data_IF_203767959654
#
_entry.id   IF_203767959654
#
_cell.length_a   1.000
_cell.length_b   1.000
_cell.length_c   1.000
_cell.angle_alpha   90.00
_cell.angle_beta   90.00
_cell.angle_gamma   90.00
#
_symmetry.space_group_name_H-M   'P 1'
#
loop_
_entity.id
_entity.type
_entity.pdbx_description
1 polymer ?
#
# COMPACT_ATOMS: atom_id res chain seq x y z
N UNK A 1 23.62 -11.84 -51.53
CA UNK A 1 22.69 -12.13 -50.70
C UNK A 1 22.67 -13.13 -49.85
N UNK A 2 24.09 -13.52 -49.01
CA UNK A 2 23.88 -14.28 -47.50
C UNK A 2 23.90 -13.14 -46.36
N UNK A 3 24.73 -11.77 -46.53
CA UNK A 3 24.78 -11.00 -45.15
C UNK A 3 23.41 -10.57 -45.02
N UNK A 4 22.31 -10.55 -45.81
CA UNK A 4 20.93 -10.07 -45.47
C UNK A 4 20.17 -11.01 -44.83
N UNK A 5 20.84 -11.51 -44.76
CA UNK A 5 19.88 -13.15 -44.11
C UNK A 5 20.11 -13.17 -43.11
N UNK A 6 21.79 -13.16 -42.47
CA UNK A 6 21.99 -13.69 -41.29
C UNK A 6 21.50 -12.07 -40.53
N UNK A 7 21.69 -10.56 -40.69
CA UNK A 7 20.98 -9.30 -40.02
C UNK A 7 19.75 -9.74 -39.77
N UNK A 8 18.94 -10.46 -40.80
CA UNK A 8 17.48 -10.27 -40.42
C UNK A 8 17.46 -11.95 -39.39
N UNK A 9 17.67 -12.72 -39.50
CA UNK A 9 18.02 -13.86 -38.32
C UNK A 9 18.23 -13.35 -37.12
N UNK A 10 19.40 -12.58 -36.97
CA UNK A 10 19.85 -12.40 -36.01
C UNK A 10 19.04 -10.65 -34.94
N UNK A 11 18.59 -10.39 -35.81
CA UNK A 11 17.40 -9.16 -35.71
C UNK A 11 16.09 -9.76 -34.85
N UNK A 12 15.97 -10.78 -35.54
CA UNK A 12 15.03 -11.31 -35.25
C UNK A 12 15.11 -12.49 -34.25
N UNK A 13 16.12 -13.02 -33.75
CA UNK A 13 16.38 -13.18 -32.36
C UNK A 13 16.04 -12.26 -31.18
N UNK A 14 16.78 -10.99 -31.73
CA UNK A 14 16.91 -9.78 -30.32
C UNK A 14 15.61 -9.57 -30.15
N UNK A 15 14.90 -9.63 -31.20
CA UNK A 15 13.32 -9.31 -31.02
C UNK A 15 13.09 -9.88 -29.82
N UNK A 16 12.64 -11.40 -30.65
CA UNK A 16 12.34 -12.53 -29.46
C UNK A 16 12.87 -12.32 -28.17
N UNK A 17 13.95 -12.13 -27.86
CA UNK A 17 14.45 -12.02 -26.61
C UNK A 17 14.09 -10.68 -25.80
N UNK A 18 13.93 -9.56 -26.58
CA UNK A 18 13.16 -8.58 -26.20
C UNK A 18 12.08 -8.75 -25.54
N UNK A 19 10.97 -9.32 -26.48
CA UNK A 19 9.12 -9.17 -25.90
C UNK A 19 9.20 -10.37 -25.13
N UNK A 20 10.62 -11.63 -24.78
CA UNK A 20 10.30 -12.38 -23.65
C UNK A 20 10.77 -12.26 -22.42
N UNK A 21 11.77 -10.96 -23.13
CA UNK A 21 12.28 -9.79 -21.32
C UNK A 21 10.85 -9.29 -21.21
N UNK A 22 10.31 -8.58 -22.11
CA UNK A 22 9.11 -7.55 -22.00
C UNK A 22 8.17 -8.38 -20.73
N UNK A 23 7.92 -9.28 -21.23
CA UNK A 23 6.91 -10.28 -20.90
C UNK A 23 7.21 -10.85 -19.12
N UNK A 24 8.37 -11.42 -19.35
CA UNK A 24 8.97 -12.12 -17.73
C UNK A 24 8.77 -10.34 -16.69
N UNK A 25 9.47 -9.40 -17.28
CA UNK A 25 9.32 -8.08 -16.87
C UNK A 25 7.91 -7.73 -15.70
N UNK A 26 6.90 -7.93 -16.70
CA UNK A 26 5.85 -7.94 -16.93
C UNK A 26 4.99 -8.72 -15.43
N UNK A 27 5.76 -9.88 -15.89
CA UNK A 27 5.41 -10.88 -14.73
C UNK A 27 5.56 -10.54 -13.10
N UNK A 28 7.07 -10.41 -13.15
CA UNK A 28 7.84 -10.24 -12.19
C UNK A 28 7.30 -8.59 -10.54
N UNK A 29 6.87 -7.59 -11.88
CA UNK A 29 6.77 -6.36 -11.64
C UNK A 29 5.41 -6.77 -10.59
N UNK A 30 4.12 -7.90 -11.32
CA UNK A 30 2.69 -7.48 -10.80
C UNK A 30 2.08 -7.21 -11.91
N UNK A 31 2.36 -6.15 -13.16
CA UNK A 31 2.00 -5.34 -14.30
C UNK A 31 0.31 -6.06 -14.92
N UNK A 32 0.41 -7.42 -14.87
CA UNK A 32 -0.24 -8.32 -15.07
C UNK A 32 -1.25 -8.82 -13.88
N UNK A 33 -0.76 -8.91 -12.35
CA UNK A 33 -1.95 -8.84 -12.20
C UNK A 33 -2.81 -7.54 -11.50
N UNK A 34 -3.78 -7.66 -12.99
CA UNK A 34 -5.06 -6.40 -12.81
C UNK A 34 -5.97 -7.65 -11.89
N UNK A 35 -5.70 -7.32 -10.38
CA UNK A 35 -6.45 -7.67 -9.27
C UNK A 35 -8.38 -7.25 -9.37
N UNK A 36 -8.55 -8.76 -9.64
CA UNK A 36 -10.47 -8.60 -9.75
C UNK A 36 -10.38 -8.23 -8.23
N UNK A 37 -10.78 -7.22 -7.67
CA UNK A 37 -11.09 -6.75 -6.62
C UNK A 37 -11.92 -5.21 -6.86
N UNK A 38 -12.72 -4.90 -5.37
CA UNK A 38 -13.21 -3.96 -5.00
C UNK A 38 -12.59 -2.28 -5.06
N UNK A 39 -12.87 -1.84 -4.91
CA UNK A 39 -12.50 -0.54 -4.58
C UNK A 39 -13.08 -0.18 -2.94
N UNK A 40 -11.81 0.79 -2.38
CA UNK A 40 -12.24 0.76 -0.90
C UNK A 40 -11.72 2.55 -0.70
N UNK A 41 -11.71 3.39 -0.58
CA UNK A 41 -11.50 4.80 0.57
C UNK A 41 -11.22 5.31 1.89
N UNK A 42 -9.97 5.51 1.90
CA UNK A 42 -10.10 5.92 3.58
C UNK A 42 -9.04 7.03 3.25
N UNK A 43 -9.15 8.25 4.36
CA UNK A 43 -8.68 9.62 4.13
C UNK A 43 -7.71 9.74 5.43
N UNK A 44 -6.69 9.46 5.60
CA UNK A 44 -5.16 10.00 6.47
C UNK A 44 -4.72 11.13 6.59
N UNK A 45 -4.61 11.26 8.39
CA UNK A 45 -3.63 12.10 8.75
C UNK A 45 -2.39 12.36 8.26
N UNK A 46 -1.56 11.24 7.46
CA UNK A 46 -0.26 11.00 7.73
C UNK A 46 -0.12 9.48 7.02
N UNK A 47 0.00 9.75 6.05
CA UNK A 47 0.80 8.10 4.90
C UNK A 47 2.02 8.19 4.74
N UNK A 48 2.73 8.83 5.78
CA UNK A 48 4.62 8.51 5.58
C UNK A 48 4.79 7.29 5.42
N UNK A 49 5.48 6.54 4.19
CA UNK A 49 6.03 5.87 3.55
C UNK A 49 5.42 4.72 3.01
N UNK A 50 3.84 5.42 2.58
CA UNK A 50 2.91 4.43 1.70
C UNK A 50 2.84 5.25 0.33
N UNK A 51 3.33 4.16 -0.59
CA UNK A 51 2.63 4.82 -2.09
C UNK A 51 1.80 3.94 -2.81
N UNK A 52 1.30 4.39 -4.24
CA UNK A 52 1.31 3.84 -5.22
C UNK A 52 1.50 2.39 -5.52
N UNK A 53 1.00 1.25 -4.60
CA UNK A 53 1.77 -0.03 -4.86
C UNK A 53 1.58 -0.38 -4.00
N UNK A 54 1.50 -0.06 -2.84
CA UNK A 54 1.92 -0.63 -1.22
C UNK A 54 0.74 -1.45 -1.24
N UNK A 55 1.02 -2.62 -0.20
CA UNK A 55 0.43 -3.86 -0.14
C UNK A 55 -1.06 -3.03 1.07
N UNK A 56 -1.87 -3.64 0.74
CA UNK A 56 -3.19 -4.20 1.91
C UNK A 56 -2.88 -5.59 2.38
N UNK A 57 -3.16 -5.24 3.39
CA UNK A 57 -3.29 -6.50 4.44
C UNK A 57 -3.86 -7.05 5.07
N UNK A 58 -4.76 -7.93 5.20
CA UNK A 58 -5.60 -8.56 6.72
C UNK A 58 -4.75 -9.53 7.70
N UNK A 59 -4.98 -9.15 8.93
CA UNK A 59 -3.99 -10.34 9.61
C UNK A 59 -2.36 -10.36 9.06
N UNK A 60 -1.87 -9.92 8.56
CA UNK A 60 -0.44 -9.75 7.70
C UNK A 60 -0.52 -10.49 6.31
N UNK A 61 -1.82 -11.12 5.63
CA UNK A 61 -2.16 -11.22 4.64
C UNK A 61 -2.16 -10.24 3.73
N UNK A 62 -1.53 -10.15 2.16
CA UNK A 62 -1.60 -9.46 1.62
C UNK A 62 -3.25 -9.65 0.73
N UNK A 63 -4.01 -8.96 0.86
CA UNK A 63 -5.25 -9.05 0.19
C UNK A 63 -5.58 -7.76 -0.87
N UNK A 64 -4.88 -6.83 -0.85
CA UNK A 64 -4.99 -5.82 -1.81
C UNK A 64 -3.53 -5.07 -2.27
N UNK A 65 -3.85 -3.92 -2.83
CA UNK A 65 -2.90 -2.78 -3.04
C UNK A 65 -3.55 -1.25 -3.39
N UNK A 66 -2.73 -0.27 -2.94
CA UNK A 66 -2.85 0.66 -3.29
C UNK A 66 -3.10 1.42 -4.53
N UNK A 67 -4.42 1.83 -5.13
CA UNK A 67 -4.49 2.39 -6.23
C UNK A 67 -4.10 3.73 -6.60
N UNK A 68 -4.68 4.32 -5.59
CA UNK A 68 -4.15 6.15 -5.43
C UNK A 68 -3.82 6.65 -4.58
N UNK A 69 -3.62 8.01 -4.14
CA UNK A 69 -3.44 8.73 -3.20
C UNK A 69 -3.39 10.22 -3.80
N UNK A 70 -4.03 11.11 -3.36
CA UNK A 70 -4.31 12.40 -3.31
C UNK A 70 -4.22 13.20 -1.80
N UNK A 71 -3.89 14.38 -2.12
CA UNK A 71 -3.87 15.86 -0.67
C UNK A 71 -5.29 16.54 -1.59
N UNK A 72 -6.12 15.68 0.06
CA UNK A 72 -7.36 16.97 -0.29
C UNK A 72 -6.47 18.60 0.46
N UNK A 73 -6.80 19.85 -0.70
CA UNK A 73 -6.71 20.66 -0.31
C UNK A 73 -7.68 22.02 0.94
N UNK A 74 -8.73 20.91 1.45
CA UNK A 74 -9.93 21.51 1.72
C UNK A 74 -9.33 20.68 3.87
N UNK A 75 -9.38 19.44 3.53
CA UNK A 75 -9.10 18.87 4.77
C UNK A 75 -7.73 18.78 5.26
N UNK A 76 -6.21 18.89 4.31
CA UNK A 76 -5.44 18.80 4.36
C UNK A 76 -4.95 17.18 4.78
N UNK A 77 -6.04 16.08 4.26
CA UNK A 77 -5.52 14.47 4.28
C UNK A 77 -5.16 13.85 3.14
N UNK A 78 -4.61 12.99 3.92
CA UNK A 78 -4.11 11.94 1.87
C UNK A 78 -5.28 11.24 1.67
N UNK A 79 -6.24 11.67 0.78
CA UNK A 79 -7.44 10.55 0.71
C UNK A 79 -6.91 9.37 -0.56
N UNK A 80 -7.33 8.15 0.31
CA UNK A 80 -6.14 7.08 -0.70
C UNK A 80 -7.29 6.34 -0.58
N UNK A 81 -6.96 5.84 -2.20
CA UNK A 81 -7.87 4.43 -2.90
C UNK A 81 -7.23 3.56 -2.63
N UNK A 82 -7.84 2.29 -2.45
CA UNK A 82 -7.23 1.11 -2.38
C UNK A 82 -7.95 -0.15 -2.96
N UNK A 83 -7.19 -1.64 -3.44
CA UNK A 83 -8.05 -2.54 -4.26
C UNK A 83 -8.59 -3.58 -3.11
N UNK A 84 -9.74 -4.35 -2.59
CA UNK A 84 -9.55 -5.14 -1.80
C UNK A 84 -10.02 -6.56 -2.61
N UNK A 85 -9.28 -7.75 -2.33
CA UNK A 85 -9.71 -8.81 -3.51
C UNK A 85 -11.15 -9.43 -3.58
N UNK A 86 -11.57 -9.42 -4.30
CA UNK A 86 -12.84 -9.98 -4.43
C UNK A 86 -12.46 -11.70 -3.72
N UNK A 87 -14.39 -11.82 -2.80
CA UNK A 87 -14.24 -12.79 -1.75
C UNK A 87 -13.52 -12.79 -0.51
N UNK A 88 -13.53 -11.43 -0.31
CA UNK A 88 -13.14 -11.03 1.08
C UNK A 88 -14.22 -10.05 1.40
N UNK A 89 -14.66 -10.47 2.06
CA UNK A 89 -15.93 -9.53 2.77
C UNK A 89 -14.90 -8.93 4.21
N UNK A 90 -14.98 -7.66 3.74
CA UNK A 90 -14.57 -6.47 5.43
C UNK A 90 -16.22 -5.74 6.23
N UNK A 91 -16.08 -6.08 7.03
CA UNK A 91 -16.85 -5.95 8.08
C UNK A 91 -16.71 -3.77 7.90
N UNK A 92 -18.57 -3.86 7.64
CA UNK A 92 -18.83 -1.74 7.68
C UNK A 92 -17.97 -0.95 8.88
N UNK A 93 -17.77 -1.72 10.10
CA UNK A 93 -16.52 -0.90 11.23
C UNK A 93 -15.55 -0.94 11.72
N UNK A 94 -14.97 -1.81 10.61
CA UNK A 94 -13.40 -2.00 10.26
C UNK A 94 -12.68 -0.61 10.40
N UNK A 95 -11.77 -0.98 10.78
CA UNK A 95 -10.58 0.18 10.51
C UNK A 95 -9.11 0.13 9.55
N UNK A 96 -8.60 1.18 9.28
CA UNK A 96 -7.45 1.04 8.70
C UNK A 96 -6.30 1.51 9.27
N UNK A 97 -5.27 0.90 9.43
CA UNK A 97 -3.94 1.55 9.45
C UNK A 97 -2.84 1.46 8.77
N UNK A 98 -1.96 2.51 8.97
CA UNK A 98 -0.63 2.76 8.29
C UNK A 98 0.13 1.95 9.30
N UNK A 99 0.37 0.44 8.94
CA UNK A 99 1.52 -0.10 9.82
C UNK A 99 2.76 -0.44 9.47
N UNK A 100 4.33 -0.79 9.91
CA UNK A 100 5.27 -0.93 9.55
C UNK A 100 5.56 -2.56 9.11
N UNK A 101 6.57 -3.25 8.70
CA UNK A 101 6.85 -4.60 8.51
C UNK A 101 8.41 -4.57 9.96
N UNK A 102 8.84 -3.37 10.12
CA UNK A 102 9.77 -3.36 11.35
C UNK A 102 10.70 -2.17 10.79
N UNK A 103 12.16 -2.16 11.29
CA UNK A 103 13.27 -1.35 11.50
C UNK A 103 13.77 -0.92 9.74
N UNK A 104 13.50 -1.92 8.97
CA UNK A 104 14.33 -2.08 7.16
C UNK A 104 13.08 -2.29 6.39
N UNK A 105 11.83 -2.84 7.11
CA UNK A 105 10.51 -2.87 6.03
C UNK A 105 10.20 -1.60 5.76
N UNK A 106 9.29 -1.98 4.37
CA UNK A 106 8.26 -1.24 3.96
C UNK A 106 7.32 -1.10 5.27
N UNK A 107 6.10 0.13 4.64
CA UNK A 107 4.88 0.39 5.35
C UNK A 107 4.19 -0.17 4.59
N UNK A 108 3.21 -0.60 5.12
CA UNK A 108 1.69 -1.83 4.54
C UNK A 108 0.38 -0.79 5.04
N UNK A 109 -0.66 -1.03 3.93
CA UNK A 109 -1.71 -0.59 5.06
C UNK A 109 -2.55 -1.82 5.79
N UNK A 110 -2.87 -1.60 6.90
CA UNK A 110 -3.37 -3.03 7.68
C UNK A 110 -5.64 -2.66 7.96
N UNK A 111 -6.26 -3.44 7.65
CA UNK A 111 -7.19 -3.50 7.56
C UNK A 111 -7.44 -4.45 8.96
N UNK A 112 -7.89 -3.42 10.09
CA UNK A 112 -8.42 -4.40 11.20
C UNK A 112 -10.03 -4.33 10.79
N UNK A 113 -10.34 -5.65 11.07
CA UNK A 113 -11.74 -6.22 10.93
C UNK A 113 -12.72 -5.83 12.00
N UNK A 114 -13.73 -5.36 11.93
CA UNK A 114 -14.93 -5.16 13.24
C UNK A 114 -15.32 -6.45 13.64
N UNK A 115 -16.57 -6.23 14.05
CA UNK A 115 -17.51 -7.11 14.50
C UNK A 115 -19.28 -7.08 14.03
N UNK A 116 -19.46 -5.89 12.90
CA UNK A 116 -20.42 -5.92 12.19
C UNK A 116 -20.77 -6.96 11.10
N UNK A 117 -22.34 -7.15 11.37
CA UNK A 117 -22.69 -8.10 10.33
C UNK A 117 -22.59 -7.63 9.29
N UNK A 118 -22.84 -6.53 9.04
CA UNK A 118 -23.22 -5.64 7.50
C UNK A 118 -21.48 -5.28 7.01
N UNK A 119 -21.23 -5.53 5.47
CA UNK A 119 -19.53 -5.60 4.99
C UNK A 119 -19.99 -4.12 4.15
N UNK A 120 -18.55 -3.60 3.88
CA UNK A 120 -18.67 -2.61 2.74
C UNK A 120 -18.82 -2.48 1.81
N UNK A 121 -19.24 -2.17 0.77
CA UNK A 121 -19.24 -2.11 -0.74
C UNK A 121 -18.38 -1.51 -2.15
N UNK A 122 -18.64 -2.18 -3.03
CA UNK A 122 -17.84 -1.46 -3.87
C UNK A 122 -17.62 0.38 -4.23
N UNK A 123 -16.53 0.54 -3.35
CA UNK A 123 -16.47 2.39 -3.55
C UNK A 123 -16.69 2.85 -2.02
N UNK A 124 -17.27 2.16 -1.13
CA UNK A 124 -17.27 2.82 0.27
C UNK A 124 -16.00 3.31 1.26
N UNK A 125 -16.11 4.09 1.57
CA UNK A 125 -14.78 5.01 2.55
C UNK A 125 -14.85 4.57 3.89
N UNK A 126 -13.50 4.25 4.68
CA UNK A 126 -13.67 3.41 5.87
C UNK A 126 -13.09 4.78 6.47
N UNK A 127 -14.45 4.94 7.52
CA UNK A 127 -13.89 6.34 8.54
C UNK A 127 -12.93 6.13 9.48
N UNK A 128 -12.64 5.20 9.86
CA UNK A 128 -11.62 4.85 10.99
C UNK A 128 -10.40 4.95 10.69
N UNK A 129 -9.69 5.84 10.68
CA UNK A 129 -8.38 5.90 10.12
C UNK A 129 -6.95 6.15 10.92
N UNK A 130 -6.28 5.30 11.00
CA UNK A 130 -4.84 5.32 12.06
C UNK A 130 -3.63 5.42 11.16
N UNK A 131 -2.99 6.93 11.05
CA UNK A 131 -1.80 7.06 10.09
C UNK A 131 -0.56 6.57 10.44
N UNK A 132 0.17 6.99 10.00
CA UNK A 132 1.31 6.64 10.19
C UNK A 132 2.17 7.28 11.63
N UNK A 133 2.84 6.46 12.49
CA UNK A 133 3.39 6.58 13.50
C UNK A 133 5.05 6.93 13.25
N UNK A 134 5.79 8.17 13.67
CA UNK A 134 6.55 8.48 13.29
C UNK A 134 7.80 8.05 14.44
N UNK A 135 8.70 6.95 14.42
CA UNK A 135 9.66 6.68 15.49
C UNK A 135 10.02 7.96 15.94
N UNK A 136 10.55 8.99 15.28
CA UNK A 136 11.79 9.65 15.82
C UNK A 136 10.75 10.71 17.10
N UNK A 137 9.34 10.91 16.63
CA UNK A 137 8.40 11.35 17.54
C UNK A 137 8.02 10.68 18.92
N UNK A 138 7.96 9.02 18.56
CA UNK A 138 8.48 8.38 19.86
C UNK A 138 9.06 8.04 20.54
N UNK A 139 10.43 8.13 19.86
CA UNK A 139 11.69 8.83 20.48
C UNK A 139 12.33 9.93 21.94
N UNK A 140 11.16 11.38 20.82
CA UNK A 140 11.03 12.22 21.37
C UNK A 140 10.24 12.31 22.59
N UNK A 141 9.27 11.93 22.25
CA UNK A 141 7.83 11.71 23.53
C UNK A 141 8.64 10.62 24.97
N UNK A 142 9.37 9.92 24.62
CA UNK A 142 10.19 8.82 24.98
C UNK A 142 11.14 10.21 26.31
N UNK A 143 11.86 10.41 25.62
CA UNK A 143 12.93 11.22 26.11
C UNK A 143 12.57 12.48 27.32
N UNK A 144 11.06 13.03 26.40
CA UNK A 144 10.79 13.98 27.52
C UNK A 144 9.78 13.79 28.37
N UNK A 145 9.07 12.69 28.19
CA UNK A 145 8.53 11.96 29.44
C UNK A 145 9.49 11.57 30.60
N UNK A 146 10.82 11.47 30.19
CA UNK A 146 11.58 10.90 31.36
C UNK A 146 12.08 11.83 31.57
N UNK A 147 12.03 12.96 31.50
CA UNK A 147 12.83 14.54 31.74
C UNK A 147 11.94 14.90 32.81
N UNK A 148 10.48 14.81 32.48
CA UNK A 148 9.44 15.47 33.23
C UNK A 148 8.95 15.05 35.02
N UNK A 149 9.66 13.80 35.38
CA UNK A 149 9.67 13.39 36.24
C UNK A 149 10.34 14.05 37.49
N UNK A 150 11.17 14.46 37.07
CA UNK A 150 12.39 14.92 38.41
C UNK A 150 12.41 16.49 38.36
N UNK A 151 10.76 17.32 38.05
CA UNK A 151 11.12 18.39 38.55
C UNK A 151 9.96 19.07 38.90
N UNK A 152 8.98 17.59 40.20
CA UNK A 152 8.07 17.79 40.58
C UNK A 152 8.10 17.60 42.30
N UNK A 153 9.75 17.97 42.92
CA UNK A 153 10.32 17.96 44.23
C UNK A 153 11.02 19.07 44.74
N UNK A 154 10.26 20.40 44.46
CA UNK A 154 10.65 21.39 45.15
C UNK A 154 9.34 22.79 45.30
#
# INVERSE_FOLDING_TARGET
MSENKTEVVVGGAVLAVAIGFVIYAGQVTGFTERSTGYPLSASFRSLEGVTVGTDVRLAGVKIGTVTGIELNPQTFRADTTFSVRNGIDIPDDSAVAVSSEGLLGGNFVEIVPGGSPFNFGPGDEIEDTQGSVSLVSLLMKFVSSSGSSSDSAQ
#
